data_IF_862198264576
#
_entry.id   IF_862198264576
#
_cell.length_a   1.000
_cell.length_b   1.000
_cell.length_c   1.000
_cell.angle_alpha   90.00
_cell.angle_beta   90.00
_cell.angle_gamma   90.00
#
_symmetry.space_group_name_H-M   'P 1'
#
loop_
_entity.id
_entity.type
_entity.pdbx_description
1 polymer ?
#
# COMPACT_ATOMS: atom_id res chain seq x y z
N UNK A 1 -18.58 8.88 -10.99
CA UNK A 1 -17.73 7.77 -10.32
C UNK A 1 -17.34 8.20 -8.69
N UNK A 2 -17.86 7.53 -7.90
CA UNK A 2 -17.25 8.46 -6.79
C UNK A 2 -16.15 8.02 -6.35
N UNK A 3 -15.16 8.95 -5.24
CA UNK A 3 -13.87 9.14 -5.17
C UNK A 3 -14.07 8.01 -4.15
N UNK A 4 -13.46 6.64 -4.96
CA UNK A 4 -13.21 5.72 -4.15
C UNK A 4 -11.89 5.47 -3.33
N UNK A 5 -10.72 6.27 -3.22
CA UNK A 5 -9.22 6.40 -2.75
C UNK A 5 -9.80 6.82 -1.02
N UNK A 6 -8.85 6.28 -0.41
CA UNK A 6 -8.53 6.14 1.07
C UNK A 6 -8.35 7.75 1.09
N UNK A 7 -8.88 9.08 2.00
CA UNK A 7 -8.18 9.76 2.25
C UNK A 7 -6.87 9.85 2.55
N UNK A 8 -6.13 11.06 2.61
CA UNK A 8 -4.51 11.03 2.84
C UNK A 8 -4.48 12.36 4.29
N UNK A 9 -4.06 11.35 5.80
CA UNK A 9 -4.36 12.33 6.81
C UNK A 9 -2.97 13.04 6.94
N UNK A 10 -2.13 12.83 6.65
CA UNK A 10 -0.80 13.40 6.29
C UNK A 10 0.00 13.23 4.87
N UNK A 11 1.54 13.87 4.91
CA UNK A 11 2.40 13.05 3.62
C UNK A 11 3.83 12.68 4.32
N UNK A 12 4.36 12.12 4.34
CA UNK A 12 5.93 11.38 4.51
C UNK A 12 6.93 11.17 3.18
N UNK A 13 7.59 12.11 3.25
CA UNK A 13 8.92 12.28 2.05
C UNK A 13 7.89 11.80 0.84
N UNK A 14 6.93 12.59 0.68
CA UNK A 14 6.12 13.05 -0.70
C UNK A 14 5.32 11.82 -0.62
N UNK A 15 5.10 10.99 0.47
CA UNK A 15 3.80 9.79 0.17
C UNK A 15 2.66 10.18 1.38
N UNK A 16 1.47 9.92 0.86
CA UNK A 16 0.12 10.28 1.24
C UNK A 16 -0.03 8.96 2.39
N UNK A 17 -0.37 9.24 3.65
CA UNK A 17 -0.40 8.48 4.95
C UNK A 17 -2.09 7.96 4.60
N UNK A 18 -2.55 7.19 4.94
CA UNK A 18 -3.69 6.84 4.66
C UNK A 18 -4.39 7.07 6.08
N UNK A 19 -5.65 7.98 5.80
CA UNK A 19 -6.44 7.61 7.21
C UNK A 19 -7.18 6.43 7.53
N UNK A 20 -7.71 6.46 9.02
CA UNK A 20 -8.23 5.13 9.40
C UNK A 20 -6.95 4.08 9.77
N UNK A 21 -5.94 4.56 10.68
CA UNK A 21 -4.84 3.70 11.36
C UNK A 21 -5.09 4.62 12.72
N UNK A 22 -4.11 4.23 13.81
CA UNK A 22 -3.91 4.83 14.76
C UNK A 22 -2.18 5.10 15.12
N UNK A 23 -2.07 6.30 15.36
CA UNK A 23 -0.64 6.92 15.24
C UNK A 23 0.64 6.29 15.25
N UNK A 24 0.22 5.47 16.55
CA UNK A 24 1.78 4.33 17.28
C UNK A 24 1.86 3.72 15.34
N UNK A 25 0.67 3.13 15.19
CA UNK A 25 1.19 1.72 13.32
C UNK A 25 1.66 3.13 12.52
N UNK A 26 1.30 4.22 12.32
CA UNK A 26 1.93 5.13 11.55
C UNK A 26 3.44 5.63 11.36
N UNK A 27 4.05 5.48 12.72
CA UNK A 27 5.17 6.30 13.61
C UNK A 27 6.02 4.63 13.42
N UNK A 28 5.45 3.51 14.14
CA UNK A 28 6.33 2.41 14.31
C UNK A 28 6.36 1.18 12.84
N UNK A 29 5.49 1.67 11.92
CA UNK A 29 5.56 0.67 11.30
C UNK A 29 5.28 1.03 9.55
N UNK A 30 4.41 2.01 9.60
CA UNK A 30 4.03 2.85 7.96
C UNK A 30 5.45 3.82 7.68
N UNK A 31 5.94 4.64 8.79
CA UNK A 31 7.16 5.60 8.22
C UNK A 31 8.34 4.79 7.99
N UNK A 32 8.18 3.75 8.83
CA UNK A 32 10.21 3.03 8.56
C UNK A 32 9.88 1.93 7.56
N UNK A 33 8.71 2.04 6.91
CA UNK A 33 8.47 1.26 5.69
C UNK A 33 8.58 1.82 4.25
N UNK A 34 7.75 3.23 4.72
CA UNK A 34 8.55 4.16 3.13
C UNK A 34 10.56 4.45 3.34
N UNK A 35 10.73 4.55 4.27
CA UNK A 35 11.83 4.79 4.58
C UNK A 35 12.92 3.75 4.09
N UNK A 36 12.56 2.15 4.35
CA UNK A 36 12.99 1.10 3.55
C UNK A 36 13.11 1.20 2.18
N UNK A 37 11.66 1.32 2.09
CA UNK A 37 11.37 1.72 0.20
C UNK A 37 12.26 2.54 -0.43
N UNK A 38 12.23 3.83 0.14
CA UNK A 38 13.04 5.48 -0.52
C UNK A 38 14.75 4.58 -0.32
N UNK A 39 15.54 3.78 0.30
CA UNK A 39 16.41 3.07 0.78
C UNK A 39 16.47 2.01 -0.77
N UNK A 40 15.92 1.67 -1.38
CA UNK A 40 16.16 0.54 -2.35
C UNK A 40 16.15 1.21 -4.06
N UNK A 41 17.45 0.94 -4.20
CA UNK A 41 17.39 1.40 -5.87
C UNK A 41 17.32 0.49 -6.87
N UNK A 42 17.03 -0.97 -6.52
CA UNK A 42 16.49 -2.33 -7.73
C UNK A 42 15.30 -2.43 -7.77
N UNK A 43 14.91 -2.08 -8.79
CA UNK A 43 13.87 -2.75 -9.35
C UNK A 43 13.26 -4.31 -8.82
N UNK A 44 13.71 -5.18 -9.09
CA UNK A 44 13.89 -6.28 -8.65
C UNK A 44 13.39 -6.45 -7.18
N UNK A 45 14.33 -5.50 -6.03
CA UNK A 45 14.04 -5.05 -5.20
C UNK A 45 12.49 -4.57 -4.55
N UNK A 46 12.43 -3.59 -5.29
CA UNK A 46 11.24 -3.07 -5.16
C UNK A 46 9.94 -3.67 -5.28
N UNK A 47 10.27 -4.46 -6.41
CA UNK A 47 9.11 -5.78 -7.48
C UNK A 47 8.84 -6.69 -6.05
N UNK A 48 9.93 -7.15 -5.55
CA UNK A 48 9.74 -8.10 -4.58
C UNK A 48 9.01 -7.32 -3.00
N UNK A 49 9.29 -6.24 -2.93
CA UNK A 49 8.74 -5.52 -1.94
C UNK A 49 7.55 -5.37 -1.91
N UNK A 50 6.66 -4.79 -3.11
CA UNK A 50 5.40 -4.67 -3.54
C UNK A 50 4.76 -5.93 -3.25
N UNK A 51 4.76 -7.17 -3.83
CA UNK A 51 4.67 -8.62 -4.12
C UNK A 51 4.46 -8.69 -2.40
N UNK A 52 4.70 -8.49 -1.33
CA UNK A 52 4.85 -8.63 -0.10
C UNK A 52 3.48 -8.40 0.83
N UNK A 53 2.32 -9.10 1.03
CA UNK A 53 1.31 -8.36 1.86
C UNK A 53 1.48 -7.81 3.11
N UNK A 54 2.38 -8.12 4.18
CA UNK A 54 3.05 -7.89 5.39
C UNK A 54 3.33 -6.39 5.59
N UNK A 55 3.51 -6.03 4.35
CA UNK A 55 4.21 -4.07 4.23
C UNK A 55 2.73 -3.21 4.17
N UNK A 56 3.00 -2.54 4.63
CA UNK A 56 1.68 -1.62 4.90
C UNK A 56 1.72 -1.13 3.38
N UNK A 57 0.23 -0.22 3.09
CA UNK A 57 0.08 -0.47 1.74
C UNK A 57 0.25 0.56 0.91
N UNK A 58 0.66 1.95 1.85
CA UNK A 58 1.35 3.53 1.21
C UNK A 58 3.00 2.99 1.12
N UNK A 59 3.58 1.91 1.69
CA UNK A 59 4.73 2.14 1.18
C UNK A 59 5.19 0.74 0.29
N UNK A 60 4.39 -0.01 -0.04
CA UNK A 60 3.76 -0.52 -1.05
C UNK A 60 3.42 -0.16 -3.09
N UNK A 61 2.76 1.10 -2.79
CA UNK A 61 2.30 2.26 -3.46
C UNK A 61 3.61 2.66 -3.62
N UNK A 62 4.12 3.52 -2.78
CA UNK A 62 5.47 3.99 -3.21
C UNK A 62 6.48 3.44 -4.32
N UNK A 63 6.68 2.00 -3.73
CA UNK A 63 7.68 0.87 -4.34
C UNK A 63 7.01 0.87 -5.84
N UNK A 64 5.76 0.70 -5.89
CA UNK A 64 5.02 0.50 -7.51
C UNK A 64 5.54 1.65 -7.94
N UNK A 65 4.73 3.04 -7.56
CA UNK A 65 5.34 4.53 -8.06
C UNK A 65 6.94 4.64 -8.72
N UNK A 66 7.89 4.41 -7.54
CA UNK A 66 9.24 4.18 -8.34
C UNK A 66 9.25 2.97 -9.55
N UNK A 67 8.80 2.05 -9.55
CA UNK A 67 9.21 1.01 -10.34
C UNK A 67 8.66 1.53 -11.92
N UNK A 68 7.30 2.50 -11.54
CA UNK A 68 6.61 3.16 -12.98
C UNK A 68 8.01 3.96 -13.72
N UNK A 69 8.27 5.03 -12.65
CA UNK A 69 9.41 5.93 -12.77
C UNK A 69 10.15 5.53 -13.68
N UNK A 70 11.38 4.41 -12.92
CA UNK A 70 12.49 4.10 -13.48
C UNK A 70 12.28 3.22 -14.71
N UNK A 71 10.65 2.46 -15.07
CA UNK A 71 10.38 1.92 -16.50
C UNK A 71 10.43 3.11 -17.51
N UNK A 72 9.29 4.11 -16.97
CA UNK A 72 9.32 5.32 -17.83
C UNK A 72 10.63 6.08 -18.41
N UNK A 73 11.29 6.72 -17.09
CA UNK A 73 12.30 6.82 -17.54
C UNK A 73 13.54 6.55 -18.53
N UNK A 74 13.85 4.85 -18.64
CA UNK A 74 14.32 3.78 -19.20
C UNK A 74 13.71 3.83 -20.72
N UNK A 75 12.61 4.04 -21.01
CA UNK A 75 11.81 4.17 -22.03
C UNK A 75 11.92 5.84 -23.10
N UNK A 76 12.12 6.35 -21.94
CA UNK A 76 12.61 8.02 -22.29
C UNK A 76 14.38 8.19 -23.02
N UNK A 77 15.24 7.60 -21.93
CA UNK A 77 16.16 7.65 -22.50
C UNK A 77 16.61 6.71 -23.16
N UNK A 78 15.58 5.96 -23.99
CA UNK A 78 16.44 4.98 -25.06
C UNK A 78 17.19 3.92 -23.76
N UNK A 79 17.00 3.30 -22.92
CA UNK A 79 18.08 2.50 -22.12
C UNK A 79 17.16 1.01 -22.36
N UNK A 80 17.93 0.51 -21.66
CA UNK A 80 16.90 -1.24 -21.65
C UNK A 80 16.26 -0.89 -20.07
N UNK A 81 14.85 -1.45 -20.36
CA UNK A 81 13.89 -1.08 -19.40
C UNK A 81 14.48 -2.47 -18.48
N UNK A 82 14.32 -1.71 -16.92
CA UNK A 82 14.09 -2.64 -16.09
C UNK A 82 13.58 -4.23 -16.55
N UNK A 83 13.65 -5.19 -16.36
CA UNK A 83 13.72 -6.92 -16.00
C UNK A 83 12.67 -6.98 -14.84
N UNK A 84 11.51 -6.49 -14.92
CA UNK A 84 9.97 -6.61 -14.37
C UNK A 84 8.84 -6.19 -15.11
N UNK A 85 7.80 -7.31 -15.06
CA UNK A 85 6.72 -7.11 -15.80
C UNK A 85 5.48 -5.87 -15.10
N UNK A 86 5.38 -4.67 -15.72
CA UNK A 86 5.32 -3.34 -15.46
C UNK A 86 3.46 -3.90 -15.46
N UNK A 87 3.08 -5.10 -15.94
CA UNK A 87 1.29 -5.20 -16.00
C UNK A 87 1.61 -5.63 -14.24
N UNK A 88 2.26 -7.09 -14.28
CA UNK A 88 2.26 -7.83 -12.82
C UNK A 88 2.33 -6.26 -11.40
N UNK A 89 3.31 -5.40 -11.79
CA UNK A 89 3.70 -4.24 -10.65
C UNK A 89 2.57 -3.71 -10.29
N UNK A 90 1.23 -3.83 -12.00
CA UNK A 90 -0.06 -2.70 -11.47
C UNK A 90 -1.23 -3.67 -11.22
N UNK A 91 -0.93 -4.55 -11.34
CA UNK A 91 -2.14 -5.70 -10.80
C UNK A 91 -1.82 -6.10 -9.44
N UNK A 92 -0.32 -6.18 -8.56
CA UNK A 92 -0.13 -6.26 -7.11
C UNK A 92 -0.61 -5.17 -6.57
N UNK A 93 -0.62 -4.05 -7.12
CA UNK A 93 -1.05 -2.38 -6.22
C UNK A 93 -2.82 -2.20 -6.20
N UNK A 94 -3.48 -3.14 -7.26
CA UNK A 94 -4.56 -2.82 -7.58
C UNK A 94 -5.13 -2.39 -6.43
N UNK A 95 -6.19 -1.92 -5.79
CA UNK A 95 -6.94 -1.59 -4.78
C UNK A 95 -6.50 -1.28 -3.52
N UNK A 96 -5.36 -1.35 -3.44
CA UNK A 96 -4.34 -1.07 -2.10
C UNK A 96 -4.94 0.47 -1.51
N UNK A 97 -4.74 1.56 -2.48
CA UNK A 97 -5.72 2.87 -2.10
C UNK A 97 -6.97 3.47 -1.87
N UNK A 98 -8.21 2.17 -1.63
CA UNK A 98 -9.13 2.05 -2.04
C UNK A 98 -10.14 1.34 -0.81
N UNK A 99 -11.02 2.43 -0.36
CA UNK A 99 -12.14 2.56 0.47
C UNK A 99 -12.79 1.16 0.07
N UNK A 100 -13.06 0.75 -0.71
CA UNK A 100 -14.24 -0.19 -1.29
C UNK A 100 -12.79 -2.17 -0.98
N UNK A 101 -11.72 -2.09 -0.91
CA UNK A 101 -10.94 -3.16 -1.10
C UNK A 101 -10.26 -3.02 0.60
N UNK A 102 -10.39 -2.09 1.05
CA UNK A 102 -10.19 -1.91 2.78
C UNK A 102 -11.35 -2.47 3.73
N UNK A 103 -12.86 -2.47 3.07
CA UNK A 103 -13.62 -3.31 4.06
C UNK A 103 -13.86 -4.22 3.61
N UNK A 104 -13.60 -4.95 5.81
CA UNK A 104 -13.79 -6.36 5.49
C UNK A 104 -14.90 -7.37 5.68
N UNK A 105 -15.99 -6.63 4.90
CA UNK A 105 -17.43 -6.97 3.81
C UNK A 105 -17.29 -7.27 2.51
N UNK A 106 -15.96 -6.95 1.98
CA UNK A 106 -16.13 -7.09 0.57
C UNK A 106 -15.28 -8.51 0.30
N UNK A 107 -15.96 -9.08 -0.79
CA UNK A 107 -15.18 -10.09 -1.41
C UNK A 107 -13.44 -9.94 -1.61
N UNK A 108 -12.56 -10.61 -0.68
CA UNK A 108 -11.35 -10.24 -1.35
C UNK A 108 -10.22 -9.85 0.23
N UNK A 109 -11.27 -9.12 1.35
CA UNK A 109 -10.87 -8.93 2.42
C UNK A 109 -10.59 -9.77 3.37
N UNK A 110 -9.25 -10.05 3.42
CA UNK A 110 -8.62 -11.20 4.70
C UNK A 110 -9.20 -12.41 4.99
N UNK A 111 -8.81 -13.28 4.08
CA UNK A 111 -8.77 -14.75 4.94
C UNK A 111 -7.34 -14.44 5.27
N UNK A 112 -7.77 -14.09 6.80
CA UNK A 112 -6.40 -14.02 7.45
C UNK A 112 -4.79 -14.79 7.25
N UNK A 113 -4.03 -14.36 6.33
CA UNK A 113 -2.65 -14.75 5.84
C UNK A 113 -2.41 -16.03 7.39
N UNK A 114 -2.17 -17.25 6.99
CA UNK A 114 -2.20 -18.15 8.22
C UNK A 114 -0.76 -18.04 8.41
N UNK A 115 -1.15 -17.07 10.20
CA UNK A 115 0.03 -16.99 11.10
C UNK A 115 0.67 -18.77 11.45
N UNK A 116 1.64 -18.68 10.83
CA UNK A 116 2.15 -20.21 11.48
C UNK A 116 1.88 -19.79 12.98
N UNK A 117 1.43 -21.12 13.96
CA UNK A 117 1.65 -21.15 15.00
C UNK A 117 2.29 -20.82 15.91
N UNK A 118 2.16 -19.62 16.76
CA UNK A 118 3.05 -18.70 17.45
C UNK A 118 3.56 -17.48 16.72
N UNK A 119 3.38 -17.34 15.55
CA UNK A 119 3.89 -16.24 14.73
C UNK A 119 3.57 -14.44 14.96
N UNK A 120 4.32 -13.67 14.86
CA UNK A 120 3.35 -12.26 15.15
C UNK A 120 2.05 -11.82 15.10
N UNK A 121 1.30 -11.56 15.64
CA UNK A 121 0.03 -11.41 15.58
C UNK A 121 0.04 -9.73 14.83
N UNK A 122 -0.50 -9.52 13.58
CA UNK A 122 -0.44 -8.63 13.01
C UNK A 122 -1.44 -7.35 13.38
N UNK A 123 -1.02 -6.23 13.67
CA UNK A 123 -1.72 -5.55 14.23
C UNK A 123 -3.28 -5.33 13.57
N UNK A 124 -4.46 -5.67 14.93
CA UNK A 124 -5.57 -5.67 14.68
C UNK A 124 -6.01 -4.15 14.41
N UNK A 125 -6.73 -3.96 12.92
CA UNK A 125 -7.37 -1.88 12.99
C UNK A 125 -8.13 -2.05 13.87
N UNK A 126 -7.82 -1.14 14.70
CA UNK A 126 -9.13 -0.41 15.80
C UNK A 126 -10.18 -0.43 15.19
N UNK A 127 -11.34 -0.64 16.02
CA UNK A 127 -12.41 -0.80 15.94
C UNK A 127 -13.38 0.63 15.57
N UNK A 128 -12.29 1.45 16.02
CA UNK A 128 -12.84 2.70 15.88
C UNK A 128 -12.66 3.53 14.61
N UNK A 129 -11.56 2.67 14.09
CA UNK A 129 -11.22 3.10 12.73
C UNK A 129 -12.43 2.84 11.49
N UNK A 130 -12.64 1.43 11.94
CA UNK A 130 -13.32 0.59 11.32
C UNK A 130 -15.15 1.37 11.01
N UNK A 131 -15.52 2.16 11.77
CA UNK A 131 -16.65 2.52 11.87
C UNK A 131 -16.41 4.17 11.45
N UNK A 132 -14.80 4.74 10.94
CA UNK A 132 -14.81 5.68 10.43
C UNK A 132 -14.67 5.60 9.04
N UNK A 133 -14.31 4.18 8.82
CA UNK A 133 -14.30 3.85 7.23
C UNK A 133 -15.94 3.63 6.84
N UNK A 134 -16.35 3.13 7.68
CA UNK A 134 -17.77 3.23 7.17
C UNK A 134 -18.64 4.42 7.28
N UNK A 135 -19.09 5.54 8.06
CA UNK A 135 -18.77 7.08 7.97
C UNK A 135 -18.39 7.48 6.79
N UNK A 136 -16.97 7.07 6.36
CA UNK A 136 -16.25 7.62 5.05
C UNK A 136 -17.40 7.73 3.96
N UNK A 137 -17.63 6.10 3.79
CA UNK A 137 -18.18 5.61 3.06
C UNK A 137 -19.99 6.02 2.83
N UNK A 138 -20.97 6.06 3.78
CA UNK A 138 -21.89 6.69 3.78
C UNK A 138 -21.84 8.28 3.59
N UNK A 139 -20.69 8.92 3.74
CA UNK A 139 -20.72 10.21 3.12
C UNK A 139 -20.66 10.35 1.66
N UNK A 140 -20.01 9.46 0.84
CA UNK A 140 -20.19 9.37 -0.41
C UNK A 140 -21.15 8.76 -1.28
N UNK A 141 -21.98 8.51 -0.64
CA UNK A 141 -23.05 7.48 -1.47
C UNK A 141 -24.42 8.54 -1.74
#
# INVERSE_FOLDING_TARGET
>A
MTDDRIPIVETYRGVGIHAFQPRDRIEAMVKPAIDRVFGLSDPAALARYLGDPTHPPEARLFAKARIEALWQLAAESRELRPAVNIVEVRAMAAGLGSLHWIDPRHYGTVLQHSLEPGGRELPRRDPASAAEVERAKAARR
#
